data_IF_772097807290
#
_entry.id   IF_772097807290
#
_cell.length_a   1.000
_cell.length_b   1.000
_cell.length_c   1.000
_cell.angle_alpha   90.00
_cell.angle_beta   90.00
_cell.angle_gamma   90.00
#
_symmetry.space_group_name_H-M   'P 1'
#
loop_
_entity.id
_entity.type
_entity.pdbx_description
1 polymer ?
#
# COMPACT_ATOMS: atom_id res chain seq x y z
N UNK A 1 -40.58 67.71 -13.87
CA UNK A 1 -40.20 66.31 -14.15
C UNK A 1 -38.56 65.97 -14.71
N UNK A 2 -37.89 65.13 -14.91
CA UNK A 2 -38.22 63.51 -14.20
C UNK A 2 -36.60 63.21 -13.53
N UNK A 3 -36.39 63.20 -12.22
CA UNK A 3 -35.38 62.39 -11.34
C UNK A 3 -35.61 60.94 -11.98
N UNK A 4 -34.14 60.41 -13.09
CA UNK A 4 -33.95 59.29 -13.11
C UNK A 4 -32.74 58.57 -11.79
N UNK A 5 -33.06 58.13 -11.04
CA UNK A 5 -31.97 57.39 -10.22
C UNK A 5 -31.26 56.22 -10.96
N UNK A 6 -30.10 56.14 -11.30
CA UNK A 6 -29.09 55.40 -11.38
C UNK A 6 -28.75 54.26 -10.44
N UNK A 7 -29.73 53.34 -10.33
CA UNK A 7 -29.78 52.07 -9.75
C UNK A 7 -29.14 50.57 -10.20
N UNK A 8 -28.17 50.74 -11.00
CA UNK A 8 -27.36 49.92 -12.16
C UNK A 8 -25.88 49.32 -11.79
N UNK A 9 -24.89 50.45 -10.47
CA UNK A 9 -23.89 49.56 -10.54
C UNK A 9 -23.37 48.12 -9.50
N UNK A 10 -24.13 48.19 -7.87
CA UNK A 10 -24.37 47.41 -7.34
C UNK A 10 -24.49 46.01 -7.70
N UNK A 11 -25.76 45.46 -8.45
CA UNK A 11 -25.99 44.17 -9.20
C UNK A 11 -25.11 43.77 -9.76
N UNK A 12 -24.52 44.28 -10.82
CA UNK A 12 -23.35 44.30 -11.58
C UNK A 12 -22.24 43.94 -10.81
N UNK A 13 -21.72 44.17 -9.53
CA UNK A 13 -20.69 44.28 -8.92
C UNK A 13 -20.63 43.27 -8.28
N UNK A 14 -21.87 42.69 -7.52
CA UNK A 14 -22.39 41.48 -6.56
C UNK A 14 -21.95 40.61 -7.65
N UNK A 15 -22.47 40.33 -8.89
CA UNK A 15 -22.40 39.47 -10.00
C UNK A 15 -20.62 39.02 -10.13
N UNK A 16 -20.41 39.93 -10.11
CA UNK A 16 -18.34 39.75 -10.60
C UNK A 16 -17.96 39.51 -9.56
N UNK A 17 -18.01 39.88 -8.22
CA UNK A 17 -17.59 39.59 -7.34
C UNK A 17 -18.20 37.43 -6.49
N UNK A 18 -19.64 37.55 -7.21
CA UNK A 18 -19.69 35.91 -7.26
C UNK A 18 -19.05 35.37 -7.90
N UNK A 19 -18.83 34.87 -9.02
CA UNK A 19 -17.93 34.64 -10.18
C UNK A 19 -16.70 34.99 -9.88
N UNK A 20 -15.80 35.33 -9.21
CA UNK A 20 -14.65 35.29 -8.91
C UNK A 20 -14.13 35.12 -7.94
N UNK A 21 -15.67 34.77 -6.64
CA UNK A 21 -15.20 33.75 -5.03
C UNK A 21 -15.38 32.40 -5.83
N UNK A 22 -16.58 31.93 -6.90
CA UNK A 22 -16.77 30.78 -7.48
C UNK A 22 -15.85 30.42 -8.32
N UNK A 23 -15.12 31.27 -9.53
CA UNK A 23 -13.65 30.73 -10.06
C UNK A 23 -12.31 30.58 -9.31
N UNK A 24 -12.13 30.89 -8.11
CA UNK A 24 -11.45 31.19 -6.85
C UNK A 24 -11.82 29.70 -6.13
N UNK A 25 -12.94 29.24 -5.72
CA UNK A 25 -13.23 27.58 -4.94
C UNK A 25 -12.81 26.41 -5.82
N UNK A 26 -13.16 26.75 -7.23
CA UNK A 26 -13.09 25.72 -8.06
C UNK A 26 -11.26 25.49 -8.26
N UNK A 27 -10.80 26.55 -8.61
CA UNK A 27 -9.22 26.67 -8.25
C UNK A 27 -8.84 25.95 -7.00
N UNK A 28 -8.72 25.83 -5.92
CA UNK A 28 -8.98 25.73 -4.44
C UNK A 28 -9.01 24.19 -4.45
N UNK A 29 -10.26 23.81 -4.92
CA UNK A 29 -10.27 22.26 -4.84
C UNK A 29 -9.80 21.70 -6.47
N UNK A 30 -9.58 22.03 -7.35
CA UNK A 30 -8.33 21.51 -8.17
C UNK A 30 -7.11 21.60 -7.70
N UNK A 31 -6.16 22.18 -6.55
CA UNK A 31 -5.41 22.72 -6.16
C UNK A 31 -5.45 21.66 -5.57
N UNK A 32 -6.06 21.40 -3.91
CA UNK A 32 -6.35 20.20 -3.00
C UNK A 32 -6.17 18.68 -3.80
N UNK A 33 -6.82 18.50 -4.20
CA UNK A 33 -6.43 17.24 -5.44
C UNK A 33 -4.67 17.09 -5.78
N UNK A 34 -4.67 18.03 -6.54
CA UNK A 34 -2.72 18.55 -7.30
C UNK A 34 -1.69 18.42 -5.91
N UNK A 35 -2.50 18.63 -4.65
CA UNK A 35 -1.20 19.12 -3.90
C UNK A 35 -1.03 17.36 -3.43
N UNK A 36 -1.98 16.50 -2.83
CA UNK A 36 -1.79 15.32 -2.17
C UNK A 36 -1.11 14.84 -3.05
N UNK A 37 -1.17 14.87 -4.61
CA UNK A 37 -0.28 14.04 -5.83
C UNK A 37 1.32 14.48 -5.61
N UNK A 38 1.38 15.87 -5.91
CA UNK A 38 2.54 16.57 -5.18
C UNK A 38 3.61 15.76 -4.33
N UNK A 39 2.58 16.01 -3.30
CA UNK A 39 3.30 15.53 -1.95
C UNK A 39 3.70 14.20 -2.06
N UNK A 40 3.32 13.13 -2.29
CA UNK A 40 3.52 11.78 -2.64
C UNK A 40 4.15 11.46 -3.88
N UNK A 41 4.54 12.51 -4.70
CA UNK A 41 5.48 12.91 -5.87
C UNK A 41 7.25 13.26 -5.64
N UNK A 42 6.58 14.40 -4.65
CA UNK A 42 7.93 14.60 -3.90
C UNK A 42 8.89 14.25 -2.91
N UNK A 43 8.38 12.78 -2.08
CA UNK A 43 8.59 12.45 -0.81
C UNK A 43 9.66 11.00 -2.11
N UNK A 44 8.55 10.46 -2.86
CA UNK A 44 9.64 9.25 -3.56
C UNK A 44 10.51 10.17 -5.15
N UNK A 45 10.17 11.52 -4.99
CA UNK A 45 11.74 11.77 -5.77
C UNK A 45 13.00 12.24 -4.52
N UNK A 46 12.52 12.96 -3.37
CA UNK A 46 13.44 12.83 -2.40
C UNK A 46 14.01 11.59 -1.21
N UNK A 47 13.50 10.66 -2.46
CA UNK A 47 13.52 9.11 -2.59
C UNK A 47 15.18 8.39 -2.04
N UNK A 48 16.23 8.74 -2.59
CA UNK A 48 17.94 8.85 -2.93
C UNK A 48 18.21 9.41 -1.40
N UNK A 49 17.73 10.62 -1.28
CA UNK A 49 18.09 11.67 -0.04
C UNK A 49 17.77 10.37 1.49
N UNK A 50 16.87 9.90 1.43
CA UNK A 50 16.17 9.02 2.76
C UNK A 50 16.52 7.52 2.76
N UNK A 51 16.03 7.17 1.84
CA UNK A 51 15.96 5.45 1.40
C UNK A 51 18.23 5.12 1.16
N UNK A 52 18.29 4.64 2.84
CA UNK A 52 19.98 4.15 2.33
C UNK A 52 20.19 3.06 1.48
N UNK A 53 21.09 3.15 1.22
CA UNK A 53 21.53 2.10 0.16
C UNK A 53 21.43 0.55 0.83
N UNK A 54 20.73 0.31 -0.39
CA UNK A 54 20.82 -1.77 0.00
C UNK A 54 21.43 -2.18 0.46
N UNK A 55 21.08 -2.73 1.83
CA UNK A 55 22.70 -3.66 2.54
C UNK A 55 22.96 -4.76 1.25
N UNK A 56 24.54 -4.97 1.33
CA UNK A 56 25.24 -6.28 0.67
C UNK A 56 24.53 -7.37 1.04
N UNK A 57 23.77 -7.99 -0.13
CA UNK A 57 23.27 -9.34 -0.32
C UNK A 57 24.54 -10.59 1.26
N UNK A 58 23.49 -11.27 1.92
CA UNK A 58 24.44 -12.21 2.10
C UNK A 58 23.80 -13.44 1.42
N UNK A 59 24.64 -14.04 -0.18
CA UNK A 59 24.16 -15.10 -0.41
C UNK A 59 24.02 -16.39 0.50
N UNK A 60 23.11 -16.72 0.80
CA UNK A 60 22.80 -18.49 1.12
C UNK A 60 22.79 -19.43 0.27
N UNK A 61 23.54 -20.28 -0.03
CA UNK A 61 23.32 -21.09 -1.19
C UNK A 61 22.34 -21.95 -0.96
N UNK A 62 21.42 -22.83 -1.43
CA UNK A 62 20.88 -23.92 -1.37
C UNK A 62 20.83 -25.18 -2.00
N UNK A 63 21.45 -25.76 -0.96
CA UNK A 63 21.58 -27.20 -0.98
C UNK A 63 20.36 -28.47 -0.84
N UNK A 64 20.34 -28.59 -2.21
CA UNK A 64 19.01 -29.92 -2.01
C UNK A 64 19.53 -30.64 -2.77
N UNK A 65 19.13 -32.32 -2.29
CA UNK A 65 19.39 -33.64 -2.96
C UNK A 65 17.97 -34.50 -1.73
N UNK A 66 17.72 -35.49 -3.14
CA UNK A 66 16.45 -36.47 -2.25
C UNK A 66 17.12 -37.21 -0.92
N UNK A 67 16.81 -37.13 0.11
CA UNK A 67 16.88 -37.98 1.25
C UNK A 67 17.77 -37.20 2.45
N UNK A 68 17.82 -35.53 1.94
CA UNK A 68 18.64 -35.40 3.01
C UNK A 68 17.92 -34.87 4.51
N UNK A 69 18.34 -35.12 5.54
CA UNK A 69 18.06 -34.81 6.67
C UNK A 69 18.32 -33.30 7.28
N UNK A 70 17.14 -32.61 7.94
CA UNK A 70 17.93 -31.35 8.25
C UNK A 70 19.20 -31.10 9.53
N UNK A 71 19.49 -32.40 9.76
CA UNK A 71 21.08 -31.80 10.77
C UNK A 71 21.87 -31.98 9.76
N UNK A 72 22.49 -32.68 8.40
CA UNK A 72 23.02 -32.70 7.13
C UNK A 72 22.97 -31.02 6.75
N UNK A 73 21.69 -30.68 6.80
CA UNK A 73 21.59 -29.44 6.12
C UNK A 73 22.16 -28.64 6.99
N UNK A 74 21.79 -28.60 8.12
CA UNK A 74 22.41 -28.15 8.94
C UNK A 74 24.14 -27.63 8.95
N UNK A 75 24.56 -29.04 8.99
CA UNK A 75 26.24 -28.83 8.60
C UNK A 75 26.47 -28.28 7.62
N UNK A 76 25.94 -28.16 6.45
CA UNK A 76 26.41 -27.60 4.94
C UNK A 76 26.58 -26.35 5.16
N UNK A 77 25.79 -25.12 6.20
CA UNK A 77 25.52 -24.17 6.23
C UNK A 77 26.37 -23.83 7.55
N UNK A 78 27.02 -24.61 8.04
CA UNK A 78 27.95 -24.46 9.42
C UNK A 78 27.16 -24.52 10.68
N UNK A 79 25.63 -25.07 10.62
CA UNK A 79 24.64 -23.88 11.96
C UNK A 79 24.62 -25.42 12.19
N UNK A 80 24.35 -25.06 13.74
CA UNK A 80 23.33 -26.22 14.68
C UNK A 80 22.15 -26.92 14.31
N UNK A 81 21.77 -28.01 14.69
CA UNK A 81 20.19 -28.32 14.56
C UNK A 81 19.32 -27.80 15.80
N UNK A 82 18.67 -27.13 15.82
CA UNK A 82 17.57 -26.77 16.83
C UNK A 82 17.10 -27.93 17.84
N UNK A 83 17.37 -27.81 19.00
CA UNK A 83 16.89 -28.58 20.00
C UNK A 83 15.94 -28.51 20.46
N UNK A 84 15.14 -27.65 20.13
CA UNK A 84 13.36 -27.05 20.38
C UNK A 84 12.70 -26.76 19.44
N UNK A 85 11.06 -27.13 19.27
CA UNK A 85 10.22 -27.60 18.47
C UNK A 85 10.04 -25.69 18.57
N UNK A 86 10.04 -25.62 17.19
CA UNK A 86 10.22 -23.95 17.13
C UNK A 86 8.69 -23.82 15.89
N UNK A 87 7.57 -22.67 16.17
CA UNK A 87 6.66 -22.72 16.01
C UNK A 87 6.69 -21.88 14.41
N UNK A 88 6.62 -22.54 13.70
CA UNK A 88 6.96 -21.96 11.85
C UNK A 88 5.15 -21.22 11.90
N UNK A 89 5.03 -19.65 11.65
CA UNK A 89 3.94 -19.05 11.53
C UNK A 89 4.38 -18.17 10.03
N UNK A 90 2.64 -18.14 9.54
CA UNK A 90 3.14 -17.69 8.03
C UNK A 90 2.01 -16.64 7.53
N UNK A 91 2.38 -15.30 7.81
CA UNK A 91 1.35 -14.41 7.63
C UNK A 91 1.34 -14.01 6.22
N UNK A 92 0.60 -13.51 5.93
CA UNK A 92 -0.39 -13.39 4.68
C UNK A 92 -1.40 -12.18 4.20
N UNK A 93 -0.98 -11.63 3.86
CA UNK A 93 -2.08 -10.24 3.24
C UNK A 93 -2.64 -10.19 2.54
N UNK A 94 -3.70 -10.86 2.38
CA UNK A 94 -4.63 -11.47 1.11
C UNK A 94 -5.61 -9.90 0.56
N UNK A 95 -5.95 -10.10 -0.60
CA UNK A 95 -6.87 -9.10 -1.70
C UNK A 95 -7.42 -9.67 -2.43
N UNK A 96 -7.49 -10.44 -3.68
CA UNK A 96 -8.36 -11.19 -4.25
C UNK A 96 -7.88 -12.60 -4.51
N UNK A 97 -6.55 -12.74 -5.13
CA UNK A 97 -5.98 -13.99 -5.70
C UNK A 97 -5.62 -15.08 -4.80
N UNK A 98 -7.18 -15.92 -4.87
CA UNK A 98 -7.63 -16.88 -4.14
C UNK A 98 -6.97 -18.05 -4.57
N UNK A 99 -6.73 -18.51 -5.93
CA UNK A 99 -6.07 -19.09 -6.69
C UNK A 99 -4.61 -19.28 -5.86
N UNK A 100 -3.64 -18.54 -5.56
CA UNK A 100 -2.35 -18.06 -5.55
C UNK A 100 -2.48 -18.33 -3.88
N UNK A 101 -3.27 -17.87 -2.81
CA UNK A 101 -3.54 -18.33 -1.92
C UNK A 101 -3.74 -19.68 -1.26
N UNK A 102 -4.47 -20.33 -2.23
CA UNK A 102 -4.75 -21.70 -2.41
C UNK A 102 -3.74 -22.65 -2.64
N UNK A 103 -2.35 -22.36 -3.67
CA UNK A 103 -1.44 -22.82 -4.17
C UNK A 103 -0.29 -22.97 -2.87
N UNK A 104 0.13 -21.83 -2.27
CA UNK A 104 0.85 -21.28 -1.41
C UNK A 104 0.56 -22.12 0.19
N UNK A 105 -1.07 -22.61 0.36
CA UNK A 105 -1.48 -22.93 1.36
C UNK A 105 -0.91 -24.96 1.05
N UNK A 106 -1.17 -25.38 0.59
CA UNK A 106 -1.00 -26.54 -0.47
C UNK A 106 0.47 -26.60 -0.07
N UNK A 107 1.17 -26.26 -1.12
CA UNK A 107 2.62 -26.56 -1.09
C UNK A 107 3.48 -25.96 0.58
N UNK A 108 2.77 -25.53 0.95
CA UNK A 108 3.67 -25.43 2.59
C UNK A 108 2.92 -25.50 4.05
N UNK A 109 1.61 -26.62 3.46
CA UNK A 109 1.10 -27.15 4.75
C UNK A 109 1.36 -28.07 5.83
N UNK A 110 2.84 -28.49 4.92
CA UNK A 110 3.45 -29.88 6.02
C UNK A 110 4.71 -29.21 6.36
N UNK A 111 4.79 -28.09 6.45
CA UNK A 111 5.57 -26.95 6.90
C UNK A 111 5.49 -26.05 7.39
N UNK A 112 4.58 -25.51 7.44
CA UNK A 112 3.76 -24.05 8.64
C UNK A 112 2.83 -24.49 9.63
N UNK A 113 3.16 -24.39 10.81
CA UNK A 113 2.22 -24.42 12.19
C UNK A 113 0.77 -23.50 11.65
N UNK A 114 1.10 -23.01 11.24
CA UNK A 114 -0.27 -21.64 11.42
C UNK A 114 -0.25 -20.97 10.66
N UNK A 115 -1.23 -20.19 9.58
CA UNK A 115 -1.13 -19.74 8.92
C UNK A 115 -2.43 -18.36 9.05
N UNK A 116 -1.98 -17.06 9.39
CA UNK A 116 -2.47 -15.92 9.25
C UNK A 116 -2.64 -15.28 8.30
N UNK A 117 -3.82 -15.45 8.00
CA UNK A 117 -4.44 -14.85 6.54
C UNK A 117 -5.44 -13.34 6.85
N UNK A 118 -5.24 -11.97 6.53
CA UNK A 118 -5.44 -10.98 6.49
C UNK A 118 -5.91 -10.36 5.56
N UNK A 119 -7.36 -10.05 5.45
CA UNK A 119 -7.76 -9.59 4.13
C UNK A 119 -8.04 -8.13 4.32
N UNK A 120 -7.79 -6.80 3.59
CA UNK A 120 -8.86 -5.61 3.90
C UNK A 120 -9.87 -5.46 3.16
N UNK A 121 -10.69 -4.45 3.73
CA UNK A 121 -11.87 -3.96 2.86
C UNK A 121 -11.08 -2.71 1.76
N UNK A 122 -9.96 -2.48 2.14
CA UNK A 122 -9.77 -2.04 0.68
C UNK A 122 -8.93 -2.19 -0.16
N UNK A 123 -8.91 -1.76 -1.73
CA UNK A 123 -7.44 -1.86 -2.29
C UNK A 123 -6.29 -1.13 -2.21
N UNK A 124 -5.44 -1.38 -3.24
CA UNK A 124 -3.84 -0.50 -3.10
C UNK A 124 -4.44 0.99 -3.19
N UNK A 125 -4.89 1.12 -3.49
CA UNK A 125 -5.85 2.13 -4.08
C UNK A 125 -6.99 3.45 -3.53
N UNK A 126 -7.02 2.69 -2.54
CA UNK A 126 -7.79 3.32 -1.37
C UNK A 126 -9.48 3.28 -1.65
N UNK A 127 -9.85 1.65 -2.50
CA UNK A 127 -11.20 1.46 -3.19
C UNK A 127 -11.91 0.71 -2.43
N UNK A 128 -13.20 0.88 -2.20
CA UNK A 128 -13.93 -0.30 -1.51
C UNK A 128 -14.04 -2.08 -1.98
N UNK A 129 -13.50 -3.07 -1.49
CA UNK A 129 -13.49 -4.16 -2.45
C UNK A 129 -14.07 -4.96 -1.46
N UNK A 130 -14.68 -6.19 -2.20
CA UNK A 130 -15.96 -7.40 -1.35
C UNK A 130 -14.36 -7.84 -0.83
N UNK A 131 -14.96 -8.77 0.65
CA UNK A 131 -14.41 -9.29 1.22
C UNK A 131 -14.98 -10.88 0.93
N UNK A 132 -13.59 -11.47 0.81
CA UNK A 132 -13.65 -13.39 0.43
C UNK A 132 -13.84 -14.02 1.33
N UNK A 133 -12.70 -13.91 2.23
CA UNK A 133 -12.91 -14.06 3.59
C UNK A 133 -13.87 -13.97 4.50
N UNK A 134 -14.88 -14.75 4.80
CA UNK A 134 -16.31 -13.92 5.56
C UNK A 134 -15.49 -15.23 7.14
N UNK A 135 -16.34 -14.62 8.25
CA UNK A 135 -15.89 -15.09 9.51
C UNK A 135 -17.13 -16.11 9.60
#
# INVERSE_FOLDING_TARGET
>A
MSCRTKMLPKLRTLKITFLLIMSLSLLCIYNWTSTKIAVRDLIYLTRPIWDGSQQVFTIVPHYYTDGLNGSQLCHFHGWQKRTNTVQVIDTIIFSIELDLLEIRIKELWPFVDHFIVLEADKTFTGRQKRLLLNE
#
